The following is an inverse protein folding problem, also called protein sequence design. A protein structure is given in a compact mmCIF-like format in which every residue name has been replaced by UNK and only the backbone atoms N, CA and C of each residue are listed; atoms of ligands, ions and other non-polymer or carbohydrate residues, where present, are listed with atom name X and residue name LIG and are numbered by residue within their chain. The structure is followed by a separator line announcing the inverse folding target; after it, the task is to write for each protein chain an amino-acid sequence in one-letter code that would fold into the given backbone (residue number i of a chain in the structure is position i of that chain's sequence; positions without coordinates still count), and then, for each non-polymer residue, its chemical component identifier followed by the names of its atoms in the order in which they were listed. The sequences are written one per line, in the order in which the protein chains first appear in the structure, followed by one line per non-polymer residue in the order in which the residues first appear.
data_IF_391643377018
#
_entry.id   IF_391643377018
#
_cell.length_a   1.000
_cell.length_b   1.000
_cell.length_c   1.000
_cell.angle_alpha   90.00
_cell.angle_beta   90.00
_cell.angle_gamma   90.00
#
_symmetry.space_group_name_H-M   'P 1'
#
loop_
_entity.id
_entity.type
_entity.pdbx_description
1 polymer ?
#
# COMPACT_ATOMS: atom_id res chain seq x y z
N UNK A 1 34.55 -38.19 -44.05
CA UNK A 1 35.40 -38.24 -42.59
C UNK A 1 35.76 -36.54 -42.95
N UNK A 2 34.74 -34.96 -41.84
CA UNK A 2 34.26 -35.76 -40.88
C UNK A 2 33.07 -34.50 -40.00
N UNK A 3 31.72 -35.11 -39.83
CA UNK A 3 30.91 -33.71 -39.68
C UNK A 3 31.59 -33.38 -38.16
N UNK A 4 31.22 -32.19 -38.09
CA UNK A 4 31.61 -31.34 -36.66
C UNK A 4 30.50 -30.34 -36.65
N UNK A 5 29.66 -30.76 -35.50
CA UNK A 5 28.24 -30.06 -34.84
C UNK A 5 29.26 -29.31 -33.96
N UNK A 6 28.32 -28.08 -34.00
CA UNK A 6 28.96 -26.80 -32.81
C UNK A 6 27.12 -26.52 -32.44
N UNK A 7 26.72 -26.74 -31.16
CA UNK A 7 25.60 -27.17 -30.83
C UNK A 7 25.08 -25.26 -30.18
N UNK A 8 23.86 -24.98 -30.40
CA UNK A 8 23.22 -24.22 -29.90
C UNK A 8 23.50 -23.70 -28.81
N UNK A 9 23.59 -22.57 -27.92
CA UNK A 9 23.62 -22.23 -26.85
C UNK A 9 22.34 -21.17 -26.62
N UNK A 10 21.73 -22.01 -25.81
CA UNK A 10 19.71 -21.68 -25.55
C UNK A 10 20.21 -20.89 -24.08
N UNK A 11 20.24 -19.30 -24.16
CA UNK A 11 20.23 -18.59 -23.22
C UNK A 11 18.83 -18.75 -22.44
N UNK A 12 18.66 -19.45 -20.93
CA UNK A 12 17.46 -19.30 -20.36
C UNK A 12 17.20 -17.78 -19.89
N UNK A 13 16.61 -17.16 -19.95
CA UNK A 13 16.70 -16.03 -19.47
C UNK A 13 15.27 -16.21 -18.46
N UNK A 14 15.50 -16.37 -17.32
CA UNK A 14 14.94 -16.08 -15.89
C UNK A 14 14.04 -15.09 -16.21
N UNK A 15 13.05 -15.30 -16.61
CA UNK A 15 11.51 -14.02 -16.08
C UNK A 15 11.48 -14.30 -14.40
N UNK A 16 12.07 -12.90 -13.51
CA UNK A 16 11.23 -12.67 -12.23
C UNK A 16 10.29 -12.27 -11.98
N UNK A 17 9.09 -12.99 -12.07
CA UNK A 17 7.80 -12.54 -11.81
C UNK A 17 7.67 -11.57 -10.44
N UNK A 18 8.08 -10.64 -11.06
CA UNK A 18 7.93 -9.90 -9.56
C UNK A 18 6.19 -9.55 -8.95
N UNK A 19 6.06 -10.04 -7.70
CA UNK A 19 4.84 -9.92 -7.37
C UNK A 19 4.20 -8.30 -7.34
N UNK A 20 3.19 -8.41 -8.67
CA UNK A 20 2.67 -6.91 -8.57
C UNK A 20 1.51 -6.53 -7.57
N UNK A 21 2.06 -5.49 -6.82
CA UNK A 21 1.17 -5.15 -5.50
C UNK A 21 -0.38 -4.53 -6.55
N UNK A 22 -1.58 -5.17 -5.83
CA UNK A 22 -2.53 -4.99 -6.58
C UNK A 22 -2.91 -3.30 -6.28
N UNK A 23 -3.52 -2.38 -6.98
CA UNK A 23 -3.62 -1.52 -6.80
C UNK A 23 -5.69 -1.12 -7.00
N UNK A 24 -6.03 -1.05 -6.59
CA UNK A 24 -7.53 -0.88 -6.27
C UNK A 24 -8.17 0.73 -6.43
N UNK A 25 -8.93 1.13 -7.27
CA UNK A 25 -9.39 2.54 -6.94
C UNK A 25 -11.00 2.91 -6.87
N UNK A 26 -10.86 3.51 -5.94
CA UNK A 26 -12.49 4.04 -5.37
C UNK A 26 -12.78 5.31 -5.70
N UNK A 27 -13.77 6.14 -6.60
CA UNK A 27 -14.62 7.02 -6.55
C UNK A 27 -15.54 7.54 -5.57
N UNK A 28 -15.65 8.14 -4.81
CA UNK A 28 -16.23 8.33 -3.86
C UNK A 28 -16.56 9.94 -4.18
N UNK A 29 -17.99 10.39 -3.39
CA UNK A 29 -18.34 11.90 -3.91
C UNK A 29 -17.68 13.08 -3.76
N UNK A 30 -16.62 13.26 -2.61
CA UNK A 30 -15.79 14.29 -2.27
C UNK A 30 -14.44 14.21 -2.90
N UNK A 31 -14.04 12.52 -2.72
CA UNK A 31 -12.56 12.37 -2.80
C UNK A 31 -12.18 10.72 -4.33
N UNK A 32 -11.19 10.59 -4.41
CA UNK A 32 -10.51 9.14 -5.17
C UNK A 32 -9.93 8.46 -4.09
N UNK A 33 -10.20 7.34 -3.72
CA UNK A 33 -9.09 6.61 -3.17
C UNK A 33 -8.53 5.34 -3.66
N UNK A 34 -7.22 5.46 -3.67
CA UNK A 34 -6.11 4.20 -3.89
C UNK A 34 -6.46 3.29 -3.00
N UNK A 35 -6.17 1.65 -2.79
CA UNK A 35 -5.86 1.29 -1.60
C UNK A 35 -5.50 0.18 -2.42
N UNK A 36 -3.89 0.31 -1.86
CA UNK A 36 -2.40 -0.32 -2.88
C UNK A 36 -2.31 -1.88 -1.59
N UNK A 37 -2.82 -2.93 -2.26
CA UNK A 37 -2.50 -4.28 -2.08
C UNK A 37 -1.31 -5.06 -1.46
N UNK A 38 -1.05 -4.85 -0.49
CA UNK A 38 0.88 -5.47 -0.65
C UNK A 38 0.29 -6.85 -0.33
N UNK A 39 1.12 -8.07 -0.66
CA UNK A 39 1.69 -9.19 -0.27
C UNK A 39 1.63 -9.89 1.31
N UNK A 40 2.18 -8.89 2.20
CA UNK A 40 2.40 -8.40 3.43
C UNK A 40 1.17 -8.74 4.06
N UNK A 41 0.14 -8.25 3.16
CA UNK A 41 -1.41 -8.07 4.27
C UNK A 41 -2.01 -9.00 4.16
N UNK A 42 -2.77 -9.62 5.18
CA UNK A 42 -3.59 -10.60 5.48
C UNK A 42 -5.01 -10.42 4.92
N UNK A 43 -5.77 -11.52 4.22
CA UNK A 43 -6.86 -11.18 3.83
C UNK A 43 -7.71 -10.29 4.43
N UNK A 44 -8.29 -10.43 5.93
CA UNK A 44 -8.95 -9.75 6.64
C UNK A 44 -8.14 -8.50 6.73
N UNK A 45 -6.70 -8.05 6.61
CA UNK A 45 -6.67 -6.42 6.42
C UNK A 45 -6.82 -5.98 5.14
N UNK A 46 -6.70 -6.71 4.17
CA UNK A 46 -6.94 -6.35 2.57
C UNK A 46 -8.42 -6.11 2.49
N UNK A 47 -9.53 -6.93 3.52
CA UNK A 47 -11.13 -6.56 3.31
C UNK A 47 -11.56 -5.06 3.85
N UNK A 48 -10.46 -5.07 4.83
CA UNK A 48 -10.78 -4.03 5.82
C UNK A 48 -10.32 -2.80 5.02
N UNK A 49 -8.98 -2.35 4.89
CA UNK A 49 -8.85 -1.80 3.54
C UNK A 49 -9.96 -0.81 2.43
N UNK A 50 -10.48 -1.99 1.66
CA UNK A 50 -11.20 -2.08 0.48
C UNK A 50 -12.58 -1.32 1.32
N UNK A 51 -13.44 -1.94 2.45
CA UNK A 51 -14.30 -1.31 3.18
C UNK A 51 -14.18 0.08 3.62
N UNK A 52 -12.68 0.30 3.55
CA UNK A 52 -11.69 1.74 3.87
C UNK A 52 -12.31 2.45 2.28
N UNK A 53 -11.81 1.76 1.65
CA UNK A 53 -11.82 2.68 0.38
C UNK A 53 -12.94 3.10 -0.38
N UNK A 54 -14.25 2.27 0.39
CA UNK A 54 -15.35 2.17 -0.40
C UNK A 54 -16.25 3.08 0.33
N UNK A 55 -16.22 3.31 1.60
CA UNK A 55 -17.59 3.82 2.28
C UNK A 55 -16.56 5.26 2.90
N UNK A 56 -17.05 6.37 2.56
CA UNK A 56 -16.81 7.69 3.17
C UNK A 56 -16.94 7.97 4.68
N UNK A 57 -17.73 7.07 5.39
CA UNK A 57 -17.90 6.84 7.02
C UNK A 57 -16.38 5.94 7.69
N UNK A 58 -16.19 5.13 7.01
CA UNK A 58 -15.00 4.11 7.34
C UNK A 58 -14.09 4.97 6.51
N UNK A 59 -14.05 6.09 5.69
CA UNK A 59 -12.90 6.95 5.13
C UNK A 59 -12.37 7.37 6.76
N UNK A 60 -13.84 8.08 7.06
CA UNK A 60 -13.48 9.94 8.29
C UNK A 60 -13.04 9.42 9.28
N UNK A 61 -13.11 7.80 9.84
CA UNK A 61 -12.39 7.21 10.90
C UNK A 61 -10.66 7.69 10.92
N UNK A 62 -10.17 7.58 9.70
CA UNK A 62 -8.94 7.72 10.03
C UNK A 62 -8.58 9.28 8.95
N UNK A 63 -9.28 9.63 8.36
CA UNK A 63 -9.13 10.84 7.81
C UNK A 63 -10.14 12.31 7.95
N UNK A 64 -10.29 12.44 9.17
CA UNK A 64 -11.91 13.17 9.39
C UNK A 64 -11.73 14.32 8.25
N UNK A 65 -10.90 15.67 8.55
CA UNK A 65 -11.04 16.32 7.84
C UNK A 65 -10.90 16.13 5.85
N UNK A 66 -12.20 16.24 5.36
CA UNK A 66 -12.25 15.75 3.49
C UNK A 66 -11.78 17.47 2.85
N UNK A 67 -11.36 16.80 1.68
CA UNK A 67 -11.18 18.15 0.88
C UNK A 67 -9.78 18.06 0.77
N UNK A 68 -8.75 17.22 0.94
CA UNK A 68 -7.40 17.61 1.24
C UNK A 68 -6.51 16.04 1.01
N UNK A 69 -5.24 16.15 0.47
CA UNK A 69 -4.87 14.85 0.41
C UNK A 69 -4.07 14.35 1.40
N UNK A 70 -3.99 12.62 1.49
CA UNK A 70 -4.07 12.29 2.66
C UNK A 70 -3.42 10.70 2.19
N UNK A 71 -2.87 10.20 3.11
CA UNK A 71 -2.11 9.15 2.93
C UNK A 71 -1.95 7.77 4.53
N UNK A 72 -2.11 6.75 4.17
CA UNK A 72 -1.99 5.63 5.26
C UNK A 72 -1.00 4.88 4.55
N UNK A 73 0.03 4.17 6.18
CA UNK A 73 1.42 3.91 6.02
C UNK A 73 1.49 2.50 6.82
N UNK A 74 1.43 1.38 6.43
CA UNK A 74 1.87 0.51 7.38
C UNK A 74 2.91 -0.47 6.90
N UNK A 75 3.88 -1.31 8.56
CA UNK A 75 4.82 -1.68 8.22
C UNK A 75 4.46 -3.28 8.07
N UNK A 76 5.47 -3.92 6.97
CA UNK A 76 5.17 -4.97 6.75
C UNK A 76 4.97 -5.99 7.91
N UNK A 77 6.29 -5.95 8.65
CA UNK A 77 6.14 -7.15 9.82
C UNK A 77 4.88 -6.89 10.98
N UNK A 78 4.43 -5.77 10.75
CA UNK A 78 3.24 -5.60 12.24
C UNK A 78 1.62 -5.38 11.33
N UNK A 79 1.77 -5.16 10.17
CA UNK A 79 0.71 -5.15 9.61
C UNK A 79 0.01 -4.34 9.77
N UNK A 80 -1.47 -4.07 9.46
CA UNK A 80 -2.50 -2.90 9.53
C UNK A 80 -2.91 -2.93 11.16
N UNK A 81 -3.72 -4.56 11.28
CA UNK A 81 -4.73 -4.91 12.54
C UNK A 81 -4.01 -6.05 13.00
N UNK A 82 -3.76 -6.64 14.19
CA UNK A 82 -3.50 -7.50 15.43
C UNK A 82 -4.47 -8.30 15.77
N UNK A 83 -4.90 -9.02 15.95
CA UNK A 83 -6.10 -9.19 16.67
C UNK A 83 -7.23 -8.58 16.87
N UNK A 84 -7.42 -8.04 15.68
CA UNK A 84 -9.00 -7.00 15.76
C UNK A 84 -8.38 -5.49 16.17
N UNK A 85 -6.95 -5.46 16.88
CA UNK A 85 -6.73 -3.81 16.97
C UNK A 85 -5.22 -3.73 16.39
N UNK A 86 -6.02 -2.47 16.02
CA UNK A 86 -5.01 -1.44 15.14
C UNK A 86 -3.63 -1.83 15.58
N UNK A 87 -2.70 -1.38 15.12
CA UNK A 87 -1.48 -1.86 15.65
C UNK A 87 -0.56 -0.05 15.05
N UNK A 88 -0.13 -0.02 16.58
CA UNK A 88 0.57 1.77 16.48
C UNK A 88 1.41 2.03 15.64
N UNK A 89 2.02 1.42 14.32
CA UNK A 89 3.01 1.68 13.03
C UNK A 89 1.82 1.88 11.94
N UNK A 90 0.33 1.33 12.06
CA UNK A 90 -0.14 2.29 11.23
C UNK A 90 -0.95 3.71 11.09
N UNK A 91 -0.14 4.41 10.31
CA UNK A 91 -0.37 5.65 10.88
C UNK A 91 -1.21 6.15 9.53
N UNK A 92 -2.05 7.07 9.60
CA UNK A 92 -2.55 8.01 8.76
C UNK A 92 -2.54 9.30 8.70
N UNK A 93 -2.11 9.95 7.91
CA UNK A 93 -1.96 11.33 7.78
C UNK A 93 -2.74 12.05 6.90
N UNK A 94 -3.74 13.38 6.97
CA UNK A 94 -4.39 14.06 5.76
C UNK A 94 -4.24 15.43 6.36
N UNK A 95 -5.14 16.10 5.63
CA UNK A 95 -5.19 17.70 5.25
C UNK A 95 -3.95 18.28 4.48
N UNK A 96 -3.15 17.12 4.04
CA UNK A 96 -2.03 17.85 3.66
C UNK A 96 -2.52 18.37 1.60
N UNK A 97 -1.48 19.26 1.47
CA UNK A 97 -1.46 19.79 -0.10
C UNK A 97 -1.20 19.31 -1.28
N UNK A 98 -0.64 18.49 -0.96
CA UNK A 98 -0.43 17.30 -2.45
C UNK A 98 0.05 15.98 -1.12
N UNK A 99 -0.57 14.89 -2.92
CA UNK A 99 -0.07 13.51 -2.56
C UNK A 99 1.23 13.28 -1.81
N UNK A 100 1.99 13.99 -2.62
CA UNK A 100 3.81 13.68 -1.75
C UNK A 100 3.82 13.94 -0.53
N UNK A 101 3.29 15.25 0.15
CA UNK A 101 3.74 15.43 0.79
C UNK A 101 2.56 14.47 2.36
N UNK A 102 1.63 13.97 1.87
CA UNK A 102 0.56 13.07 2.17
C UNK A 102 1.26 11.44 2.60
N UNK A 103 2.11 11.12 1.34
CA UNK A 103 2.69 9.51 1.36
C UNK A 103 4.01 10.02 2.24
N UNK A 104 4.93 11.30 2.36
CA UNK A 104 6.24 11.28 2.93
C UNK A 104 6.06 11.33 4.71
N UNK A 105 4.33 12.08 4.81
CA UNK A 105 4.15 12.53 6.35
C UNK A 105 4.09 10.56 6.88
N UNK A 106 2.64 10.41 6.41
CA UNK A 106 2.68 8.65 6.80
C UNK A 106 3.61 8.21 6.44
N UNK A 107 4.86 7.78 5.74
CA UNK A 107 5.90 7.08 6.20
C UNK A 107 6.63 7.12 7.27
N UNK A 108 7.12 8.68 7.43
CA UNK A 108 8.01 9.49 8.83
C UNK A 108 7.32 8.70 9.71
N UNK A 109 6.20 8.56 10.30
CA UNK A 109 5.24 8.57 11.29
C UNK A 109 5.10 7.03 11.69
N UNK A 110 4.94 5.97 10.15
CA UNK A 110 4.69 4.61 10.50
C UNK A 110 6.41 4.18 10.83
N UNK A 111 7.19 4.72 10.38
CA UNK A 111 8.67 4.44 9.79
C UNK A 111 9.40 4.99 12.04
N UNK A 112 8.65 5.54 12.06
CA UNK A 112 8.95 6.30 13.90
C UNK A 112 8.49 5.44 14.51
N UNK A 113 7.04 4.65 14.45
CA UNK A 113 6.57 4.04 15.39
C UNK A 113 6.47 2.26 15.08
N UNK A 114 7.34 1.58 13.99
CA UNK A 114 7.51 0.48 13.95
C UNK A 114 8.86 0.36 14.74
N UNK A 115 8.36 -0.93 15.25
CA UNK A 115 9.42 -2.05 16.18
C UNK A 115 10.63 -2.67 14.74
N UNK A 116 11.26 -2.28 14.16
CA UNK A 116 12.34 -2.46 13.38
C UNK A 116 11.61 -3.07 12.27
N UNK A 117 12.22 -4.28 11.60
CA UNK A 117 11.90 -4.35 10.17
C UNK A 117 12.16 -3.90 9.08
N UNK A 118 10.93 -4.07 8.15
CA UNK A 118 11.24 -3.45 6.69
C UNK A 118 11.09 -2.11 6.59
N UNK A 119 11.00 -1.28 5.67
CA UNK A 119 10.56 0.08 5.68
C UNK A 119 9.02 -0.32 5.42
N UNK A 120 8.06 0.91 5.82
CA UNK A 120 6.84 0.89 5.76
C UNK A 120 6.69 1.28 4.13
N UNK A 121 5.00 0.89 3.98
CA UNK A 121 4.50 0.88 2.68
C UNK A 121 3.42 1.93 2.49
N UNK A 122 2.79 2.71 1.61
CA UNK A 122 1.59 3.00 1.58
C UNK A 122 0.84 1.63 1.04
N UNK A 123 -0.42 2.28 1.81
CA UNK A 123 -1.79 0.90 1.90
C UNK A 123 -2.65 1.54 1.06
N UNK A 124 -3.10 3.31 1.42
CA UNK A 124 -4.22 4.06 1.11
C UNK A 124 -3.75 5.26 0.82
N UNK A 125 -4.09 5.84 0.04
CA UNK A 125 -4.23 7.10 -0.64
C UNK A 125 -5.40 7.96 -1.09
N UNK A 126 -5.89 9.30 -0.77
CA UNK A 126 -7.04 9.99 -0.99
C UNK A 126 -6.19 10.85 -1.52
N UNK A 127 -7.10 11.35 -3.02
CA UNK A 127 -7.06 12.42 -3.18
C UNK A 127 -8.64 13.23 -3.47
N UNK A 128 -8.35 14.58 -3.38
CA UNK A 128 -10.06 15.36 -3.46
C UNK A 128 -10.61 15.19 -4.45
N UNK A 129 -11.91 15.60 -4.86
CA UNK A 129 -12.52 15.68 -6.37
C UNK A 129 -12.78 17.32 -6.20
#
# INVERSE_FOLDING_TARGET
MLRNFIPALVLAGAATVAAAQEVEHYDLQDASVSVILHPFLTADEAAILRTVGQSPEALALFVPETGRYAALAVAPDEGFVRDGIPVESAVAIGDLPDLEEARAAALEGCNAARNGGEECAIVLEIMPQ
#
